data_IF_534832318617
#
_entry.id   IF_534832318617
#
_cell.length_a   1.000
_cell.length_b   1.000
_cell.length_c   1.000
_cell.angle_alpha   90.00
_cell.angle_beta   90.00
_cell.angle_gamma   90.00
#
_symmetry.space_group_name_H-M   'P 1'
#
loop_
_entity.id
_entity.type
_entity.pdbx_description
1 polymer ?
#
# COMPACT_ATOMS: atom_id res chain seq x y z
N UNK A 1 -0.66 26.02 -10.96
CA UNK A 1 -0.51 24.64 -10.97
C UNK A 1 0.88 24.56 -11.52
N UNK A 2 1.75 23.74 -10.29
CA UNK A 2 3.09 23.37 -10.73
C UNK A 2 3.33 22.15 -11.09
N UNK A 3 4.16 21.71 -11.92
CA UNK A 3 4.63 20.30 -12.28
C UNK A 3 4.35 19.23 -11.13
N UNK A 4 5.06 19.77 -9.52
CA UNK A 4 4.97 18.74 -9.14
C UNK A 4 3.21 18.25 -8.94
N UNK A 5 2.24 19.72 -8.66
CA UNK A 5 1.06 19.49 -8.32
C UNK A 5 0.21 18.22 -9.21
N UNK A 6 0.77 19.20 -10.83
CA UNK A 6 0.23 18.27 -12.02
C UNK A 6 0.44 16.81 -11.50
N UNK A 7 1.51 16.57 -11.60
CA UNK A 7 2.07 15.12 -11.47
C UNK A 7 1.23 14.44 -9.91
N UNK A 8 0.91 14.89 -8.96
CA UNK A 8 0.07 14.40 -8.44
C UNK A 8 -1.12 13.79 -8.48
N UNK A 9 -1.86 14.89 -9.80
CA UNK A 9 -3.42 14.81 -9.75
C UNK A 9 -3.00 13.80 -11.34
N UNK A 10 -2.15 13.34 -11.72
CA UNK A 10 -1.91 12.72 -12.88
C UNK A 10 -2.19 11.21 -11.96
N UNK A 11 -1.24 11.33 -11.15
CA UNK A 11 -1.15 9.78 -10.15
C UNK A 11 -2.09 9.07 -9.73
N UNK A 12 -3.12 10.38 -8.97
CA UNK A 12 -4.58 10.01 -8.65
C UNK A 12 -5.73 9.44 -9.79
N UNK A 13 -5.26 9.98 -10.94
CA UNK A 13 -6.24 9.80 -11.70
C UNK A 13 -5.49 8.08 -12.31
N UNK A 14 -4.26 8.02 -12.52
CA UNK A 14 -4.41 6.72 -12.38
C UNK A 14 -4.37 5.69 -11.74
N UNK A 15 -4.13 6.48 -10.31
CA UNK A 15 -4.79 4.69 -9.12
C UNK A 15 -6.22 4.63 -9.41
N UNK A 16 -7.05 6.05 -9.30
CA UNK A 16 -8.36 5.89 -9.75
C UNK A 16 -8.96 5.28 -10.98
N UNK A 17 -8.60 5.01 -11.79
CA UNK A 17 -9.10 4.53 -13.53
C UNK A 17 -8.25 2.92 -13.24
N UNK A 18 -7.01 2.94 -13.40
CA UNK A 18 -6.58 1.31 -13.76
C UNK A 18 -6.12 0.92 -12.45
N UNK A 19 -5.62 1.32 -11.17
CA UNK A 19 -5.38 0.36 -10.52
C UNK A 19 -5.93 -0.04 -9.36
N UNK A 20 -7.10 0.69 -9.26
CA UNK A 20 -7.66 0.37 -7.62
C UNK A 20 -9.53 -0.22 -8.66
N UNK A 21 -9.15 -0.02 -10.03
CA UNK A 21 -10.48 -1.18 -10.71
C UNK A 21 -10.01 -2.48 -10.79
N UNK A 22 -8.53 -2.60 -11.39
CA UNK A 22 -7.22 -3.67 -10.92
C UNK A 22 -7.17 -4.56 -10.00
N UNK A 23 -7.11 -4.10 -8.82
CA UNK A 23 -6.99 -4.76 -7.25
C UNK A 23 -8.73 -4.89 -6.87
N UNK A 24 -10.00 -4.24 -7.20
CA UNK A 24 -11.05 -4.30 -7.26
C UNK A 24 -11.02 -6.12 -7.78
N UNK A 25 -10.88 -6.27 -8.89
CA UNK A 25 -10.95 -7.64 -9.80
C UNK A 25 -9.93 -8.53 -9.58
N UNK A 26 -9.32 -8.12 -8.06
CA UNK A 26 -8.62 -9.58 -7.60
C UNK A 26 -9.33 -9.30 -6.14
N UNK A 27 -10.11 -8.66 -5.69
CA UNK A 27 -10.71 -9.50 -4.83
C UNK A 27 -10.18 -8.75 -3.78
N UNK A 28 -9.42 -7.64 -3.77
CA UNK A 28 -9.48 -6.49 -2.83
C UNK A 28 -10.87 -5.82 -2.80
N UNK A 29 -10.89 -4.94 -1.12
CA UNK A 29 -12.07 -3.83 -1.55
C UNK A 29 -11.46 -2.81 -0.40
N UNK A 30 -12.45 -1.85 -0.17
CA UNK A 30 -12.27 -0.80 0.30
C UNK A 30 -12.03 -0.77 1.76
N UNK A 31 -10.86 -0.44 2.24
CA UNK A 31 -11.15 -0.77 4.10
C UNK A 31 -11.29 1.01 4.62
N UNK A 32 -12.25 0.94 5.84
CA UNK A 32 -12.83 1.56 6.54
C UNK A 32 -11.27 2.54 7.28
N UNK A 33 -10.43 1.67 7.25
CA UNK A 33 -9.07 2.53 8.08
C UNK A 33 -8.61 3.57 7.24
N UNK A 34 -8.19 4.74 8.39
CA UNK A 34 -7.84 5.77 7.62
C UNK A 34 -6.25 6.19 8.18
N UNK A 35 -5.49 6.61 6.86
CA UNK A 35 -3.96 6.80 7.35
C UNK A 35 -3.43 7.69 8.16
N UNK A 36 -2.68 8.14 9.29
CA UNK A 36 -2.71 9.49 9.61
C UNK A 36 -2.25 10.46 8.36
N UNK A 37 -1.56 10.20 7.67
CA UNK A 37 -0.72 11.10 6.66
C UNK A 37 -1.01 10.96 5.43
N UNK A 38 -2.02 9.80 4.64
CA UNK A 38 -1.85 10.42 3.51
C UNK A 38 -3.79 10.22 3.75
N UNK A 39 -3.92 11.00 2.48
CA UNK A 39 -5.73 11.31 2.33
C UNK A 39 -6.32 10.22 1.45
N UNK A 40 -7.32 9.97 1.47
CA UNK A 40 -7.75 8.61 0.72
C UNK A 40 -8.40 7.42 1.74
N UNK A 41 -9.05 6.79 0.83
CA UNK A 41 -9.09 4.94 1.77
C UNK A 41 -8.16 4.49 0.99
N UNK A 42 -7.82 3.27 2.61
CA UNK A 42 -7.22 2.20 1.71
C UNK A 42 -7.93 1.08 0.99
N UNK A 43 -6.88 0.13 0.49
CA UNK A 43 -7.93 -1.16 -0.11
C UNK A 43 -7.35 -2.38 0.61
N UNK A 44 -7.70 -3.41 1.20
CA UNK A 44 -8.03 -4.44 1.78
C UNK A 44 -7.96 -5.88 0.92
N UNK A 45 -7.71 -6.70 1.64
CA UNK A 45 -8.25 -8.32 1.02
C UNK A 45 -8.91 -8.98 3.21
N UNK A 46 -8.11 -8.39 4.02
CA UNK A 46 -8.72 -9.02 5.13
C UNK A 46 -8.51 -7.87 6.03
N UNK A 47 -9.23 -7.55 7.22
CA UNK A 47 -8.92 -6.27 8.14
C UNK A 47 -7.79 -5.90 8.79
N UNK A 48 -6.68 -6.71 8.62
CA UNK A 48 -5.75 -6.58 9.22
C UNK A 48 -4.48 -6.15 8.48
N UNK A 49 -4.41 -6.32 7.00
CA UNK A 49 -3.64 -5.67 6.31
C UNK A 49 -4.26 -4.60 5.42
N UNK A 50 -3.87 -3.36 5.16
CA UNK A 50 -4.09 -1.99 4.77
C UNK A 50 -3.55 -1.82 3.73
N UNK A 51 -3.89 -1.19 2.38
CA UNK A 51 -2.91 -1.03 1.17
C UNK A 51 -3.23 0.45 1.21
N UNK A 52 -2.63 1.85 1.07
CA UNK A 52 -2.37 3.16 0.57
C UNK A 52 -1.53 3.45 -0.39
N UNK A 53 -2.12 4.47 -1.20
CA UNK A 53 -1.27 4.86 -2.30
C UNK A 53 -0.67 6.36 -1.80
N UNK A 54 0.68 6.42 -1.59
CA UNK A 54 1.26 7.75 -1.27
C UNK A 54 1.61 8.32 -2.05
N UNK A 55 0.64 8.92 -2.80
CA UNK A 55 0.87 9.83 -4.23
C UNK A 55 1.67 11.25 -4.17
N UNK A 56 1.89 11.57 -3.02
CA UNK A 56 2.52 13.16 -3.15
C UNK A 56 4.09 12.75 -2.87
N UNK A 57 4.60 11.42 -2.33
CA UNK A 57 5.92 11.89 -2.50
C UNK A 57 6.78 11.25 -3.97
N UNK A 58 5.54 10.67 -5.15
CA UNK A 58 6.51 10.69 -5.80
C UNK A 58 7.02 11.46 -6.75
N UNK A 59 7.74 10.84 -7.88
CA UNK A 59 8.46 11.77 -9.25
C UNK A 59 8.73 11.27 -10.36
N UNK A 60 8.86 11.79 -11.22
CA UNK A 60 9.49 11.47 -12.77
C UNK A 60 10.81 10.79 -13.04
N UNK A 61 11.01 9.79 -13.06
CA UNK A 61 12.35 8.91 -13.34
C UNK A 61 12.92 9.78 -15.01
N UNK A 62 14.08 10.11 -15.23
CA UNK A 62 14.78 10.68 -16.58
C UNK A 62 14.08 9.83 -17.70
N UNK A 63 13.76 8.63 -17.56
CA UNK A 63 13.46 7.76 -18.52
C UNK A 63 12.09 8.04 -18.71
N UNK A 64 11.36 8.02 -18.55
CA UNK A 64 9.78 8.60 -18.35
C UNK A 64 8.67 8.27 -17.49
N UNK A 65 9.65 7.43 -16.54
CA UNK A 65 9.06 6.49 -15.81
C UNK A 65 8.12 7.06 -14.48
N UNK A 66 6.87 7.00 -14.07
CA UNK A 66 6.33 8.22 -12.72
C UNK A 66 6.57 6.50 -12.01
N UNK A 67 6.41 7.45 -10.57
CA UNK A 67 6.54 6.94 -9.38
C UNK A 67 6.21 7.25 -8.09
N UNK A 68 5.51 5.99 -7.15
CA UNK A 68 4.72 6.62 -6.08
C UNK A 68 5.00 5.61 -5.03
N UNK A 69 4.74 6.01 -4.01
CA UNK A 69 5.21 4.95 -2.74
C UNK A 69 3.75 4.63 -2.14
N UNK A 70 3.47 2.82 -2.17
CA UNK A 70 2.47 2.26 -1.66
C UNK A 70 2.95 1.89 -0.47
N UNK A 71 1.90 1.84 0.78
CA UNK A 71 2.45 1.61 2.47
C UNK A 71 1.27 0.60 2.61
N UNK A 72 1.69 -0.73 3.00
CA UNK A 72 1.17 -1.80 3.60
C UNK A 72 0.94 -1.66 5.58
N UNK A 73 -0.18 -1.45 5.54
CA UNK A 73 -0.88 -1.00 6.66
C UNK A 73 -1.54 -2.25 7.62
N UNK A 74 -0.52 -2.40 9.09
CA UNK A 74 -1.21 -2.85 10.21
C UNK A 74 -1.08 -2.28 10.78
N UNK A 75 -2.89 -2.46 11.58
CA UNK A 75 -3.26 -1.57 12.88
C UNK A 75 -2.54 -1.57 13.84
N UNK A 76 -2.87 -0.57 14.43
CA UNK A 76 -1.69 -0.71 15.88
C UNK A 76 -2.34 -1.95 16.99
N UNK A 77 -3.31 -2.53 16.53
CA UNK A 77 -3.59 -3.23 17.53
C UNK A 77 -2.69 -4.58 17.54
N UNK A 78 -2.36 -4.94 16.43
CA UNK A 78 -1.59 -6.08 16.05
C UNK A 78 -0.33 -6.28 16.92
N UNK A 79 -0.27 -7.76 17.47
CA UNK A 79 1.24 -7.29 18.07
C UNK A 79 2.38 -7.90 17.08
N UNK A 80 3.44 -7.76 16.44
CA UNK A 80 4.35 -8.18 15.55
C UNK A 80 5.77 -8.55 16.48
N UNK A 81 5.99 -9.83 16.23
CA UNK A 81 6.96 -10.40 16.60
C UNK A 81 8.13 -9.77 16.53
N UNK A 82 9.50 -9.61 17.20
CA UNK A 82 10.64 -8.66 17.20
C UNK A 82 11.01 -8.59 15.56
N UNK A 83 11.22 -9.88 14.98
CA UNK A 83 12.04 -10.63 13.77
C UNK A 83 10.84 -9.88 12.49
N UNK A 84 10.30 -9.34 13.00
CA UNK A 84 9.02 -8.88 11.62
C UNK A 84 9.05 -7.15 11.72
N UNK A 85 9.51 -6.53 12.95
CA UNK A 85 10.10 -5.40 13.05
C UNK A 85 10.92 -4.70 12.56
N UNK A 86 11.41 -3.46 11.89
CA UNK A 86 12.84 -2.93 11.10
C UNK A 86 12.38 -2.38 9.94
N UNK A 87 13.44 -2.28 9.21
CA UNK A 87 13.95 -1.51 8.03
C UNK A 87 13.24 -2.49 7.01
N UNK A 88 13.91 -3.76 7.33
CA UNK A 88 13.58 -4.72 5.99
C UNK A 88 11.78 -5.43 5.95
N UNK A 89 11.22 -5.39 7.36
CA UNK A 89 9.56 -5.67 7.20
C UNK A 89 8.84 -4.57 7.52
N UNK A 90 8.18 -4.33 9.01
CA UNK A 90 7.57 -2.98 9.38
C UNK A 90 8.11 -2.66 10.05
N UNK A 91 7.93 -1.20 9.98
CA UNK A 91 8.25 0.37 10.91
C UNK A 91 6.90 0.60 12.03
N UNK A 92 7.13 1.27 12.74
CA UNK A 92 6.37 2.06 12.99
C UNK A 92 5.84 3.33 12.59
N UNK A 93 4.54 3.86 12.08
CA UNK A 93 4.36 5.03 12.22
C UNK A 93 4.80 5.67 13.22
N UNK A 94 3.79 7.28 12.45
CA UNK A 94 4.48 8.06 13.21
C UNK A 94 2.97 8.06 14.31
N UNK A 95 2.75 8.24 15.09
CA UNK A 95 1.72 8.21 16.28
C UNK A 95 0.63 9.27 15.86
N UNK A 96 -0.66 8.52 15.99
CA UNK A 96 -2.04 9.23 15.92
C UNK A 96 -2.89 8.99 16.97
N UNK A 97 -3.27 9.95 18.26
CA UNK A 97 -4.05 9.97 18.69
C UNK A 97 -3.36 9.08 20.04
N UNK A 98 -2.18 8.48 20.13
CA UNK A 98 -1.54 7.60 21.48
C UNK A 98 -1.27 6.48 20.58
N UNK A 99 -2.19 5.85 19.03
CA UNK A 99 -1.98 5.24 18.20
C UNK A 99 -0.73 4.96 17.32
N UNK A 100 0.05 3.75 17.59
CA UNK A 100 0.91 3.83 16.63
C UNK A 100 0.32 2.67 15.59
N UNK A 101 1.11 2.69 14.15
CA UNK A 101 0.81 1.62 13.26
C UNK A 101 1.98 1.55 12.57
N UNK A 102 2.18 -0.02 12.25
CA UNK A 102 3.41 -1.20 11.71
C UNK A 102 2.98 -0.52 10.57
N UNK A 103 4.00 -0.19 9.40
CA UNK A 103 3.91 -0.08 7.97
C UNK A 103 4.83 -0.57 7.47
N UNK A 104 4.81 -1.07 6.47
CA UNK A 104 5.80 -1.54 5.09
C UNK A 104 5.78 -0.98 3.74
N UNK A 105 6.97 0.26 3.17
CA UNK A 105 6.68 0.93 2.31
C UNK A 105 7.41 0.56 1.29
N UNK A 106 6.95 0.56 -0.34
CA UNK A 106 7.60 -0.10 -1.30
C UNK A 106 7.20 0.83 -2.07
N UNK A 107 8.60 1.10 -3.18
CA UNK A 107 8.37 1.90 -4.51
C UNK A 107 7.34 1.17 -5.78
N UNK A 108 7.01 2.01 -5.96
CA UNK A 108 6.53 1.52 -7.15
C UNK A 108 6.34 2.18 -8.54
N UNK A 109 6.83 1.57 -9.25
CA UNK A 109 7.23 2.46 -10.76
C UNK A 109 5.94 1.79 -11.74
N UNK A 110 5.72 2.93 -12.58
CA UNK A 110 4.47 2.10 -14.17
C UNK A 110 5.23 3.67 -14.77
N UNK A 111 4.32 3.37 -16.24
CA UNK A 111 4.61 4.74 -17.14
C UNK A 111 3.12 4.62 -17.77
N UNK A 112 2.73 5.96 -17.90
CA UNK A 112 1.50 6.36 -18.40
C UNK A 112 1.21 6.31 -19.90
N UNK A 113 0.29 5.53 -20.33
CA UNK A 113 -0.02 4.82 -21.78
C UNK A 113 0.78 3.47 -22.03
N UNK A 114 1.19 2.71 -21.03
CA UNK A 114 1.86 1.76 -21.46
C UNK A 114 1.29 0.91 -20.69
N UNK A 115 0.59 -0.11 -21.10
CA UNK A 115 -0.91 -0.89 -20.39
C UNK A 115 -0.18 -1.89 -19.57
N UNK A 116 1.33 -2.44 -20.54
CA UNK A 116 2.08 -3.32 -19.71
C UNK A 116 3.01 -3.24 -18.83
N UNK A 117 3.13 -1.78 -18.58
CA UNK A 117 3.73 -1.50 -17.18
C UNK A 117 2.90 -1.17 -16.00
N UNK A 118 1.91 -0.68 -16.66
CA UNK A 118 0.82 -0.57 -15.60
C UNK A 118 0.40 -1.76 -14.85
N UNK A 119 0.50 -3.07 -15.68
CA UNK A 119 0.07 -4.25 -15.36
C UNK A 119 0.95 -5.13 -14.49
N UNK A 120 2.34 -4.71 -14.70
CA UNK A 120 3.42 -5.38 -14.01
C UNK A 120 3.30 -4.24 -12.44
N UNK A 121 2.79 -3.04 -12.46
CA UNK A 121 3.40 -2.18 -11.06
C UNK A 121 1.82 -2.91 -10.29
N UNK A 122 0.60 -3.23 -10.68
CA UNK A 122 -0.46 -3.94 -10.08
C UNK A 122 -0.13 -5.32 -9.67
N UNK A 123 1.14 -6.28 -10.79
CA UNK A 123 1.08 -7.22 -10.36
C UNK A 123 2.09 -7.38 -9.23
N UNK A 124 2.89 -6.29 -9.15
CA UNK A 124 3.70 -6.09 -7.95
C UNK A 124 3.58 -5.55 -6.70
N UNK A 125 2.48 -5.40 -6.66
CA UNK A 125 1.28 -4.72 -5.51
C UNK A 125 0.88 -5.51 -4.96
N UNK A 126 0.07 -6.66 -5.70
CA UNK A 126 -0.67 -7.36 -5.00
C UNK A 126 0.55 -8.47 -4.91
N UNK A 127 1.34 -8.70 -5.70
CA UNK A 127 2.66 -9.65 -4.97
C UNK A 127 3.10 -9.72 -3.87
N UNK A 128 3.12 -8.47 -3.48
CA UNK A 128 3.50 -7.68 -2.15
C UNK A 128 2.94 -7.85 -1.13
N UNK A 129 1.42 -7.80 -1.31
CA UNK A 129 0.40 -7.51 -0.52
C UNK A 129 0.11 -9.21 0.26
N UNK A 130 0.19 -10.17 -0.64
CA UNK A 130 -0.05 -11.50 -0.78
C UNK A 130 0.82 -11.90 0.41
N UNK A 131 2.79 -11.85 -0.14
CA UNK A 131 4.16 -11.61 0.42
C UNK A 131 3.20 -11.75 2.07
N UNK A 132 3.23 -10.33 2.26
CA UNK A 132 3.07 -9.65 3.76
C UNK A 132 2.05 -10.93 4.21
N UNK A 133 0.92 -10.52 3.69
CA UNK A 133 -0.97 -11.56 4.14
C UNK A 133 0.05 -13.23 4.70
N UNK A 134 1.09 -14.05 4.01
CA UNK A 134 0.97 -15.02 4.38
C UNK A 134 2.29 -14.99 5.08
N UNK A 135 2.96 -14.21 5.32
CA UNK A 135 4.11 -14.08 6.26
C UNK A 135 3.40 -13.92 7.72
N UNK A 136 2.30 -12.66 7.84
CA UNK A 136 1.54 -12.45 9.03
C UNK A 136 0.70 -13.73 9.24
N UNK A 137 0.23 -14.84 8.49
CA UNK A 137 -0.49 -15.64 8.64
C UNK A 137 0.44 -16.85 9.04
N UNK A 138 1.64 -16.80 8.48
CA UNK A 138 2.88 -17.86 9.69
C UNK A 138 3.37 -17.14 10.98
N UNK A 139 2.77 -15.94 11.26
CA UNK A 139 3.12 -15.71 12.85
C UNK A 139 1.85 -15.70 13.59
N UNK A 140 0.45 -16.98 12.95
CA UNK A 140 -0.86 -16.64 13.51
C UNK A 140 -1.03 -15.42 13.88
N UNK A 141 -1.05 -13.84 13.39
CA UNK A 141 -1.38 -12.67 13.35
C UNK A 141 -2.79 -12.69 12.54
N UNK A 142 -2.97 -12.54 11.45
CA UNK A 142 -4.25 -12.47 10.82
C UNK A 142 -4.33 -14.52 10.40
N UNK A 143 -6.21 -14.11 9.86
CA UNK A 143 -6.58 -15.38 9.43
C UNK A 143 -6.40 -16.61 9.93
N UNK A 144 -5.61 -17.26 10.72
CA UNK A 144 -5.67 -18.73 11.62
C UNK A 144 -6.11 -18.13 12.85
N UNK A 145 -6.27 -16.48 13.89
CA UNK A 145 -6.90 -16.38 14.85
C UNK A 145 -7.79 -16.95 15.01
N UNK A 146 -8.69 -16.85 14.46
CA UNK A 146 -10.19 -17.31 14.04
C UNK A 146 -10.48 -18.35 14.08
N UNK A 147 -9.46 -19.82 13.82
CA UNK A 147 -10.02 -20.78 13.76
C UNK A 147 -9.39 -21.62 14.80
N UNK A 148 -9.67 -21.34 16.11
CA UNK A 148 -10.36 -21.59 17.06
C UNK A 148 -11.27 -22.34 17.33
#
# INVERSE_FOLDING_TARGET
MNLSEANVILRKAVVSVYFEPELMKRNYRRSSVKHPNIEGEGITMNDHLHLFFDLQTGCDYPDGDEWFIVEYVLPYNIRLPDNLKGPDYFTTLAVDEGNSYWRHRELVRYRYGKSKRLEEAVDFIDRKYRELSDMLNEHSLIGKGNSN
#
